data_IF_717102263864
#
_entry.id   IF_717102263864
#
_cell.length_a   1.000
_cell.length_b   1.000
_cell.length_c   1.000
_cell.angle_alpha   90.00
_cell.angle_beta   90.00
_cell.angle_gamma   90.00
#
_symmetry.space_group_name_H-M   'P 1'
#
loop_
_entity.id
_entity.type
_entity.pdbx_description
1 polymer ?
#
# COMPACT_ATOMS: atom_id res chain seq x y z
N UNK A 1 24.47 10.53 17.28
CA UNK A 1 24.00 9.81 16.52
C UNK A 1 23.47 10.55 15.37
N UNK A 2 23.56 9.54 14.20
CA UNK A 2 23.93 10.31 13.15
C UNK A 2 22.54 10.06 12.27
N UNK A 3 21.38 11.38 12.30
CA UNK A 3 20.62 10.81 11.77
C UNK A 3 20.51 10.69 10.44
N UNK A 4 20.60 9.47 9.43
CA UNK A 4 20.53 9.57 7.91
C UNK A 4 19.30 9.92 8.12
N UNK A 5 18.85 10.47 7.27
CA UNK A 5 17.83 11.50 6.55
C UNK A 5 17.94 10.87 5.27
N UNK A 6 17.20 9.19 5.90
CA UNK A 6 17.08 8.58 4.11
C UNK A 6 15.65 9.17 3.72
N UNK A 7 16.35 10.27 2.18
CA UNK A 7 16.07 10.94 1.19
C UNK A 7 15.02 9.79 0.75
N UNK A 8 13.57 9.54 0.51
CA UNK A 8 12.94 9.34 0.07
C UNK A 8 12.85 8.75 -1.82
N UNK A 9 13.42 8.56 -2.54
CA UNK A 9 13.83 9.35 -3.53
C UNK A 9 12.99 8.65 -4.62
N UNK A 10 12.04 7.44 -4.25
CA UNK A 10 11.02 6.91 -4.63
C UNK A 10 9.63 6.73 -4.05
N UNK A 11 8.81 6.19 -4.76
CA UNK A 11 7.89 5.44 -4.09
C UNK A 11 7.59 3.99 -3.70
N UNK A 12 8.41 3.56 -3.84
CA UNK A 12 8.61 2.19 -3.71
C UNK A 12 9.42 2.52 -2.25
N UNK A 13 10.40 3.78 -2.03
CA UNK A 13 10.83 4.13 -0.37
C UNK A 13 10.09 4.46 0.41
N UNK A 14 9.21 5.27 -0.35
CA UNK A 14 7.86 6.33 0.33
C UNK A 14 6.76 4.90 1.20
N UNK A 15 6.70 4.12 0.55
CA UNK A 15 5.78 3.36 0.91
C UNK A 15 6.38 1.79 2.24
N UNK A 16 7.36 1.24 1.54
CA UNK A 16 8.73 1.27 2.40
C UNK A 16 8.77 1.54 3.73
N UNK A 17 8.84 2.31 3.97
CA UNK A 17 9.13 3.50 5.51
C UNK A 17 7.66 3.28 5.98
N UNK A 18 6.51 3.67 5.11
CA UNK A 18 5.40 3.80 5.56
C UNK A 18 4.72 2.17 6.30
N UNK A 19 5.28 1.21 5.43
CA UNK A 19 4.95 -0.17 6.32
C UNK A 19 5.41 -0.27 7.65
N UNK A 20 6.79 0.06 6.92
CA UNK A 20 7.50 -0.24 8.64
C UNK A 20 7.37 0.51 9.77
N UNK A 21 7.28 1.70 9.53
CA UNK A 21 6.79 2.74 10.77
C UNK A 21 4.98 2.09 11.11
N UNK A 22 3.89 1.66 10.49
CA UNK A 22 2.23 2.04 10.71
C UNK A 22 2.10 0.33 9.94
N UNK A 23 2.10 -0.35 11.29
CA UNK A 23 1.90 -2.08 10.78
C UNK A 23 0.22 -2.54 10.16
N UNK A 24 -0.86 -1.14 11.04
CA UNK A 24 -1.93 -1.22 10.36
C UNK A 24 -2.34 -0.75 8.59
N UNK A 25 -1.26 -0.38 8.08
CA UNK A 25 -1.37 0.14 6.28
C UNK A 25 -1.15 -0.88 5.84
N UNK A 26 -0.91 -2.16 6.12
CA UNK A 26 -0.48 -3.47 5.59
C UNK A 26 -1.16 -4.12 4.82
N UNK A 27 -2.78 -3.95 5.45
CA UNK A 27 -3.90 -4.86 4.91
C UNK A 27 -5.08 -3.63 4.29
N UNK A 28 -4.49 -2.03 4.10
CA UNK A 28 -5.60 -1.07 4.06
C UNK A 28 -5.06 -0.27 2.58
N UNK A 29 -5.03 -0.15 1.89
CA UNK A 29 -4.67 0.86 0.43
C UNK A 29 -5.15 2.32 1.00
N UNK A 30 -5.94 2.45 1.45
CA UNK A 30 -6.41 4.20 1.91
C UNK A 30 -5.85 4.28 2.70
N UNK A 31 -5.93 3.52 4.15
CA UNK A 31 -4.81 3.94 5.02
C UNK A 31 -3.39 4.51 4.47
N UNK A 32 -2.69 3.38 3.94
CA UNK A 32 -1.42 3.67 3.29
C UNK A 32 -1.13 4.63 2.20
N UNK A 33 -1.77 4.81 1.51
CA UNK A 33 -2.00 6.17 0.46
C UNK A 33 -2.16 7.57 1.71
N UNK A 34 -2.57 7.52 2.73
CA UNK A 34 -3.04 9.19 3.48
C UNK A 34 -1.81 9.01 4.54
N UNK A 35 -1.26 8.12 4.84
CA UNK A 35 0.18 7.59 5.41
C UNK A 35 1.24 8.56 4.50
N UNK A 36 0.68 7.96 3.53
CA UNK A 36 2.18 8.32 2.41
C UNK A 36 2.00 9.99 1.91
N UNK A 37 0.93 10.29 1.92
CA UNK A 37 0.44 11.96 1.79
C UNK A 37 0.84 12.96 2.81
N UNK A 38 0.70 11.89 4.13
CA UNK A 38 1.26 13.37 5.38
C UNK A 38 2.19 12.84 5.18
N UNK A 39 3.24 11.82 5.50
CA UNK A 39 4.89 11.91 5.38
C UNK A 39 5.47 13.11 4.11
N UNK A 40 4.43 13.08 2.63
CA UNK A 40 5.27 13.81 2.21
C UNK A 40 4.93 15.81 2.48
N UNK A 41 4.41 15.61 3.35
CA UNK A 41 3.87 17.32 4.57
C UNK A 41 1.95 17.50 3.81
N UNK A 42 1.34 16.88 2.87
CA UNK A 42 -0.43 16.86 3.57
C UNK A 42 -0.88 17.17 4.95
N UNK A 43 -1.30 18.12 4.58
CA UNK A 43 -2.08 18.84 6.27
C UNK A 43 -3.25 18.35 5.59
N UNK A 44 -4.53 19.18 4.85
CA UNK A 44 -5.79 18.88 4.24
C UNK A 44 -5.94 18.35 2.53
N UNK A 45 -7.22 18.24 2.73
CA UNK A 45 -7.29 17.82 1.04
C UNK A 45 -7.05 18.33 -0.09
N UNK A 46 -6.94 19.79 -0.05
CA UNK A 46 -6.10 20.82 -0.63
C UNK A 46 -4.57 20.03 -1.79
N UNK A 47 -3.66 19.96 -0.35
CA UNK A 47 -2.45 19.54 -0.14
C UNK A 47 -2.46 18.48 -1.02
N UNK A 48 -3.01 17.24 -1.17
CA UNK A 48 -3.24 16.06 -1.89
C UNK A 48 -3.62 16.28 -3.10
N UNK A 49 -4.11 17.28 -3.66
CA UNK A 49 -4.46 17.64 -5.16
C UNK A 49 -2.71 18.10 -6.06
N UNK A 50 -1.82 18.74 -5.06
CA UNK A 50 -0.68 19.12 -5.18
C UNK A 50 0.40 17.89 -4.84
N UNK A 51 0.53 16.85 -4.13
CA UNK A 51 1.37 16.07 -4.02
C UNK A 51 1.79 15.32 -5.75
N UNK A 52 0.50 14.66 -6.20
CA UNK A 52 0.93 14.34 -7.62
C UNK A 52 1.24 12.52 -7.33
N UNK A 53 0.88 11.99 -6.14
CA UNK A 53 1.13 11.18 -5.33
C UNK A 53 -0.09 10.32 -6.33
N UNK A 54 -0.35 9.23 -6.47
CA UNK A 54 -1.29 7.78 -7.08
C UNK A 54 -1.49 7.06 -6.38
N UNK A 55 -3.01 6.71 -5.40
CA UNK A 55 -3.28 5.84 -5.03
C UNK A 55 -2.85 4.62 -5.55
N UNK A 56 -2.99 4.66 -6.68
CA UNK A 56 -2.80 3.38 -7.86
C UNK A 56 -1.50 2.78 -7.67
N UNK A 57 -0.07 4.09 -8.14
CA UNK A 57 1.32 3.72 -7.68
C UNK A 57 1.65 3.34 -6.58
N UNK A 58 1.15 4.01 -5.44
CA UNK A 58 1.63 3.16 -3.86
C UNK A 58 0.75 2.40 -3.81
N UNK A 59 -0.28 1.60 -3.92
CA UNK A 59 -0.96 -0.23 -4.27
C UNK A 59 0.07 -0.97 -4.81
N UNK A 60 -0.26 -0.60 -5.98
CA UNK A 60 1.04 -1.36 -7.04
C UNK A 60 2.58 -1.47 -6.39
N UNK A 61 3.11 -0.65 -5.30
CA UNK A 61 4.57 -0.80 -4.79
C UNK A 61 4.23 -1.55 -3.76
N UNK A 62 3.35 -1.22 -2.69
CA UNK A 62 2.40 -2.19 -1.94
C UNK A 62 2.75 -4.19 -2.52
N UNK A 63 2.20 -4.07 -2.99
CA UNK A 63 1.52 -5.56 -3.94
C UNK A 63 3.42 -5.92 -4.71
N UNK A 64 4.35 -4.97 -4.72
CA UNK A 64 6.02 -5.81 -5.10
C UNK A 64 6.62 -6.05 -3.88
N UNK A 65 6.45 -5.10 -2.90
CA UNK A 65 7.17 -5.28 -1.36
C UNK A 65 6.09 -6.84 -1.63
N UNK A 66 5.21 -6.62 -0.74
CA UNK A 66 4.61 -7.69 -0.34
C UNK A 66 4.57 -8.99 -1.05
N UNK A 67 4.47 -8.51 -2.65
CA UNK A 67 4.37 -9.89 -3.10
C UNK A 67 5.87 -10.72 -3.62
N UNK A 68 6.28 -10.28 -3.72
CA UNK A 68 7.95 -9.90 -4.71
C UNK A 68 8.79 -10.42 -3.62
N UNK A 69 9.06 -9.03 -2.55
CA UNK A 69 9.46 -9.30 -1.90
C UNK A 69 10.09 -9.73 -0.44
N UNK A 70 8.59 -10.50 -0.43
CA UNK A 70 8.26 -10.94 0.87
C UNK A 70 8.08 -10.30 2.33
N UNK A 71 8.16 -8.84 2.07
CA UNK A 71 8.16 -7.98 3.32
C UNK A 71 6.57 -7.74 3.55
N UNK A 72 6.55 -7.17 5.17
CA UNK A 72 5.38 -6.11 5.24
C UNK A 72 3.97 -6.97 4.95
N UNK A 73 4.45 -8.68 5.34
CA UNK A 73 2.77 -9.07 4.85
C UNK A 73 1.61 -8.88 5.19
N UNK A 74 0.28 -8.67 4.68
CA UNK A 74 -0.79 -8.28 5.39
C UNK A 74 -1.59 -9.36 6.03
N UNK A 75 -2.53 -9.25 7.32
CA UNK A 75 -2.62 -9.85 8.13
C UNK A 75 -3.72 -11.39 7.38
N UNK A 76 -3.04 -12.24 8.46
CA UNK A 76 -3.68 -13.57 7.51
C UNK A 76 -5.27 -13.59 7.43
N UNK A 77 -6.37 -12.80 8.15
CA UNK A 77 -7.57 -12.76 7.35
C UNK A 77 -7.55 -11.58 6.24
N UNK A 78 -6.75 -10.81 6.12
CA UNK A 78 -6.99 -10.59 4.66
C UNK A 78 -6.52 -11.33 3.73
N UNK A 79 -5.61 -12.05 3.38
CA UNK A 79 -5.38 -13.04 2.90
C UNK A 79 -6.21 -13.98 2.80
N UNK A 80 -6.71 -14.67 3.78
CA UNK A 80 -8.33 -15.57 3.33
C UNK A 80 -8.94 -14.65 2.75
N UNK A 81 -9.71 -13.61 2.92
CA UNK A 81 -10.45 -12.85 2.30
C UNK A 81 -10.14 -12.68 0.84
N UNK A 82 -9.06 -12.00 0.40
CA UNK A 82 -8.78 -11.95 -1.17
C UNK A 82 -8.89 -13.56 -1.71
N UNK A 83 -8.15 -14.85 -1.19
CA UNK A 83 -8.24 -16.03 -1.33
C UNK A 83 -10.04 -16.18 -1.98
N UNK A 84 -10.40 -16.23 -1.03
CA UNK A 84 -11.87 -16.45 -1.07
C UNK A 84 -12.94 -15.80 -2.29
N UNK A 85 -12.32 -14.52 -2.40
CA UNK A 85 -13.04 -13.09 -3.41
C UNK A 85 -12.46 -13.69 -4.86
N UNK A 86 -10.78 -14.35 -4.97
CA UNK A 86 -10.70 -14.70 -5.97
C UNK A 86 -11.43 -16.01 -6.77
N UNK A 87 -11.65 -17.02 -5.71
CA UNK A 87 -12.27 -18.19 -6.37
C UNK A 87 -13.95 -17.76 -6.27
N UNK A 88 -14.53 -17.03 -5.49
CA UNK A 88 -15.76 -16.25 -6.26
C UNK A 88 -16.36 -15.54 -7.64
N UNK A 89 -14.73 -14.87 -7.78
CA UNK A 89 -14.64 -14.31 -9.70
C UNK A 89 -15.08 -15.62 -10.34
N UNK A 90 -13.88 -16.53 -9.93
CA UNK A 90 -13.50 -17.79 -10.70
C UNK A 90 -14.59 -18.71 -11.30
N UNK A 91 -15.52 -18.88 -10.06
CA UNK A 91 -16.63 -19.77 -10.20
C UNK A 91 -17.66 -18.96 -11.03
N UNK A 92 -18.20 -17.88 -10.87
CA UNK A 92 -19.02 -17.02 -11.26
C UNK A 92 -18.08 -16.28 -12.91
N UNK A 93 -16.71 -16.25 -13.24
CA UNK A 93 -16.30 -16.60 -14.83
C UNK A 93 -16.78 -18.25 -15.58
N UNK A 94 -16.89 -18.81 -14.76
CA UNK A 94 -16.94 -20.14 -15.37
C UNK A 94 -18.40 -20.74 -15.81
N UNK A 95 -19.33 -19.95 -15.08
CA UNK A 95 -20.91 -20.10 -15.37
C UNK A 95 -21.28 -19.26 -16.52
N UNK A 96 -20.58 -18.42 -16.57
CA UNK A 96 -20.81 -17.23 -17.64
C UNK A 96 -20.03 -17.78 -19.25
N UNK A 97 -19.37 -18.37 -18.79
CA UNK A 97 -18.85 -19.20 -19.59
C UNK A 97 -19.49 -20.58 -20.76
#
# INVERSE_FOLDING_TARGET
>A
MNKIENELNTVKDLVLHVLSCNPETRSNDTLLYLECCKVLGATDMTDLESLNLSIVSVHKMRQVIQNKDKQFMPDEEAIQVRKRRSREVRQYMRKTS
#
